data_IF_402264420553
#
_entry.id   IF_402264420553
#
_cell.length_a   1.000
_cell.length_b   1.000
_cell.length_c   1.000
_cell.angle_alpha   90.00
_cell.angle_beta   90.00
_cell.angle_gamma   90.00
#
_symmetry.space_group_name_H-M   'P 1'
#
loop_
_entity.id
_entity.type
_entity.pdbx_description
1 polymer ?
#
# COMPACT_ATOMS: atom_id res chain seq x y z
N UNK A 1 10.58 34.06 37.16
CA UNK A 1 10.99 32.89 36.96
C UNK A 1 9.59 32.30 37.17
N UNK A 2 9.05 32.28 35.87
CA UNK A 2 8.63 31.36 35.16
C UNK A 2 7.83 30.73 34.40
N UNK A 3 9.19 30.58 33.28
CA UNK A 3 8.81 29.47 32.12
C UNK A 3 8.37 28.41 32.18
N UNK A 4 7.26 28.23 31.59
CA UNK A 4 6.56 26.42 31.34
C UNK A 4 5.50 26.18 29.80
N UNK A 5 5.96 25.89 28.84
CA UNK A 5 5.21 25.29 27.77
C UNK A 5 4.29 25.30 27.37
N UNK A 6 4.02 25.70 26.32
CA UNK A 6 3.30 25.51 24.92
C UNK A 6 3.54 23.72 24.79
N UNK A 7 2.34 23.21 25.01
CA UNK A 7 2.73 22.11 24.33
C UNK A 7 1.84 22.17 22.91
N UNK A 8 1.75 22.38 22.21
CA UNK A 8 1.29 22.22 20.96
C UNK A 8 1.35 21.01 20.52
N UNK A 9 0.30 20.25 20.79
CA UNK A 9 0.84 18.43 20.11
C UNK A 9 0.36 18.87 18.85
N UNK A 10 1.79 18.74 17.90
CA UNK A 10 2.06 18.24 17.05
C UNK A 10 0.39 17.50 16.43
N UNK A 11 0.18 18.06 14.50
CA UNK A 11 -1.26 17.55 14.07
C UNK A 11 -0.56 16.34 13.95
N UNK A 12 -0.93 15.25 14.42
CA UNK A 12 -1.04 13.79 13.81
C UNK A 12 -1.64 13.45 12.44
N UNK A 13 -0.76 13.49 11.58
CA UNK A 13 -1.24 13.70 9.83
C UNK A 13 -3.02 13.03 9.61
N UNK A 14 -3.67 13.73 9.64
CA UNK A 14 -4.89 13.52 9.69
C UNK A 14 -5.32 11.67 8.78
N UNK A 15 -5.57 10.92 9.33
CA UNK A 15 -6.11 9.61 8.20
C UNK A 15 -6.29 9.78 7.22
N UNK A 16 -5.59 9.27 5.84
CA UNK A 16 -5.68 9.31 4.32
C UNK A 16 -7.38 8.49 4.04
N UNK A 17 -8.05 9.46 3.95
CA UNK A 17 -9.16 9.18 4.05
C UNK A 17 -9.46 7.26 2.71
N UNK A 18 -10.02 6.42 3.12
CA UNK A 18 -9.84 5.07 2.31
C UNK A 18 -10.59 5.74 1.39
N UNK A 19 -10.41 4.84 -0.08
CA UNK A 19 -10.84 4.81 -1.10
C UNK A 19 -12.31 3.75 -1.18
N UNK A 20 -13.39 3.98 -1.82
CA UNK A 20 -14.34 3.26 -2.50
C UNK A 20 -13.89 2.34 -3.12
N UNK A 21 -14.47 1.19 -3.47
CA UNK A 21 -14.60 -0.09 -3.83
C UNK A 21 -14.54 0.69 -5.14
N UNK A 22 -15.83 1.18 -5.98
CA UNK A 22 -15.96 2.12 -7.00
C UNK A 22 -14.66 3.03 -7.26
N UNK A 23 -14.26 3.79 -6.79
CA UNK A 23 -12.77 4.30 -6.82
C UNK A 23 -11.38 3.85 -7.45
N UNK A 24 -11.42 2.23 -6.16
CA UNK A 24 -10.23 1.43 -6.86
C UNK A 24 -10.58 0.80 -8.18
N UNK A 25 -12.11 -0.11 -8.45
CA UNK A 25 -12.29 -0.17 -9.98
C UNK A 25 -11.79 0.41 -10.83
N UNK A 26 -12.07 1.79 -10.86
CA UNK A 26 -11.73 2.96 -11.57
C UNK A 26 -10.37 2.82 -12.39
N UNK A 27 -9.63 2.53 -11.35
CA UNK A 27 -7.95 2.35 -11.26
C UNK A 27 -7.45 0.76 -12.44
N UNK A 28 -8.42 0.02 -12.46
CA UNK A 28 -7.95 -1.05 -13.38
C UNK A 28 -7.95 0.02 -14.80
N UNK A 29 -6.65 -1.33 -15.32
CA UNK A 29 -6.09 -1.08 -16.69
C UNK A 29 -6.76 -1.48 -17.98
N UNK A 30 -7.76 -2.07 -17.44
CA UNK A 30 -8.32 -3.58 -18.17
C UNK A 30 -9.37 -4.24 -17.59
N UNK A 31 -10.48 -4.46 -18.25
CA UNK A 31 -11.78 -5.26 -17.61
C UNK A 31 -11.41 -6.66 -16.69
N UNK A 32 -10.15 -7.61 -17.52
CA UNK A 32 -9.69 -8.29 -17.27
C UNK A 32 -8.95 -8.09 -15.86
N UNK A 33 -8.14 -7.26 -15.71
CA UNK A 33 -7.46 -7.01 -14.67
C UNK A 33 -8.25 -6.07 -13.50
N UNK A 34 -9.69 -5.50 -14.07
CA UNK A 34 -10.63 -5.65 -13.03
C UNK A 34 -11.47 -6.43 -12.45
N UNK A 35 -11.94 -7.70 -13.26
CA UNK A 35 -12.31 -8.84 -12.57
C UNK A 35 -11.22 -9.56 -11.96
N UNK A 36 -10.21 -10.05 -12.26
CA UNK A 36 -9.01 -10.81 -11.46
C UNK A 36 -8.95 -10.16 -10.51
N UNK A 37 -8.96 -8.68 -9.87
CA UNK A 37 -8.57 -8.25 -8.94
C UNK A 37 -9.79 -7.95 -7.87
N UNK A 38 -10.70 -8.25 -8.36
CA UNK A 38 -12.29 -8.20 -7.59
C UNK A 38 -12.08 -9.59 -6.74
N UNK A 39 -11.41 -10.47 -7.24
CA UNK A 39 -11.53 -11.92 -6.73
C UNK A 39 -10.63 -12.20 -5.93
N UNK A 40 -9.62 -11.37 -5.46
CA UNK A 40 -8.49 -11.18 -4.65
C UNK A 40 -9.00 -9.77 -3.79
N UNK A 41 -10.45 -9.30 -3.97
CA UNK A 41 -10.34 -8.37 -3.06
C UNK A 41 -11.14 -8.99 -1.13
N UNK A 42 -10.45 -10.41 -0.96
CA UNK A 42 -10.97 -10.24 0.26
C UNK A 42 -9.93 -11.05 1.30
N UNK A 43 -10.22 -11.49 2.68
CA UNK A 43 -9.19 -11.88 3.32
C UNK A 43 -8.82 -13.30 2.86
N UNK A 44 -9.00 -13.95 1.90
CA UNK A 44 -8.22 -15.40 2.35
C UNK A 44 -7.18 -15.40 1.64
N UNK A 45 -6.78 -14.74 0.31
CA UNK A 45 -5.29 -14.42 -0.24
C UNK A 45 -4.14 -14.21 0.24
N UNK A 46 -4.63 -13.66 1.29
CA UNK A 46 -3.85 -12.49 1.61
C UNK A 46 -3.22 -13.15 3.44
N UNK A 47 -1.62 -12.64 3.33
CA UNK A 47 -1.32 -12.67 4.66
C UNK A 47 -0.70 -11.63 4.86
N UNK A 48 -0.04 -11.63 6.23
CA UNK A 48 0.90 -10.47 6.71
C UNK A 48 0.21 -9.14 5.83
N UNK A 49 -1.08 -8.90 5.89
CA UNK A 49 -1.50 -7.30 5.88
C UNK A 49 -1.22 -6.37 6.74
N UNK A 50 -0.76 -5.32 6.53
CA UNK A 50 -0.43 -4.25 7.48
C UNK A 50 -1.00 -2.30 7.03
N UNK A 51 -0.94 -1.59 7.69
CA UNK A 51 -1.01 -0.13 7.07
C UNK A 51 -0.20 0.30 8.36
N UNK A 52 0.66 1.44 7.45
CA UNK A 52 1.38 2.46 8.66
C UNK A 52 0.43 3.57 8.99
N UNK A 53 -0.33 3.72 8.72
CA UNK A 53 -1.90 4.91 8.86
C UNK A 53 -1.41 6.26 8.47
N UNK A 54 0.11 6.41 7.82
CA UNK A 54 0.09 7.65 7.24
C UNK A 54 -0.44 7.43 5.55
N UNK A 55 -0.55 6.28 4.90
CA UNK A 55 -1.49 5.95 3.76
C UNK A 55 -0.47 4.51 3.24
N UNK A 56 0.42 3.99 3.51
CA UNK A 56 1.08 2.71 3.15
C UNK A 56 0.08 1.86 3.48
N UNK A 57 -0.01 0.90 3.01
CA UNK A 57 -0.58 -0.24 3.18
C UNK A 57 0.20 -1.38 2.56
N UNK A 58 0.35 -2.80 2.94
CA UNK A 58 0.66 -3.72 2.36
C UNK A 58 0.44 -5.18 2.47
N UNK A 59 0.49 -6.20 1.63
CA UNK A 59 0.29 -7.86 1.60
C UNK A 59 1.15 -8.60 1.22
N UNK A 60 1.24 -9.78 1.13
CA UNK A 60 1.39 -11.23 0.46
C UNK A 60 0.17 -11.56 0.02
N UNK A 61 0.17 -12.04 -1.07
CA UNK A 61 -1.54 -12.34 -2.29
C UNK A 61 -0.58 -13.63 -2.04
N UNK A 62 -0.99 -14.83 -2.14
CA UNK A 62 -1.36 -16.27 -2.56
C UNK A 62 -1.20 -16.24 -4.08
N UNK A 63 -0.57 -16.73 -4.70
CA UNK A 63 -0.52 -16.92 -6.34
C UNK A 63 -0.21 -18.14 -6.56
N UNK A 64 -0.41 -18.16 -8.09
CA UNK A 64 -0.31 -19.54 -8.84
C UNK A 64 1.21 -20.33 -8.52
N UNK A 65 2.36 -19.58 -7.68
CA UNK A 65 3.95 -20.22 -7.50
C UNK A 65 4.10 -20.56 -6.24
N UNK A 66 5.10 -21.29 -5.66
CA UNK A 66 4.82 -20.90 -4.35
C UNK A 66 5.40 -20.21 -3.60
N UNK A 67 6.02 -18.84 -4.18
CA UNK A 67 6.05 -17.40 -3.35
C UNK A 67 4.65 -16.56 -3.33
N UNK A 68 4.38 -16.65 -2.33
CA UNK A 68 3.06 -15.35 -2.18
C UNK A 68 3.98 -13.88 -3.03
N UNK A 69 2.89 -13.37 -3.75
CA UNK A 69 3.19 -12.33 -4.12
C UNK A 69 3.70 -10.56 -3.29
N UNK A 70 4.41 -10.04 -2.90
CA UNK A 70 4.47 -9.24 -1.90
C UNK A 70 4.23 -7.98 -3.11
N UNK A 71 3.00 -6.66 -2.32
CA UNK A 71 2.05 -5.80 -2.93
C UNK A 71 2.25 -5.07 -1.76
N UNK A 72 2.62 -3.61 -2.22
CA UNK A 72 3.47 -2.60 -2.00
C UNK A 72 2.38 -1.58 -2.28
N UNK A 73 0.99 -0.39 -1.16
CA UNK A 73 0.87 0.33 -2.27
C UNK A 73 0.44 1.62 -1.10
N UNK A 74 0.24 2.91 -1.74
CA UNK A 74 0.73 4.06 -0.97
C UNK A 74 -0.26 5.12 -1.75
N UNK A 75 -1.35 5.20 -0.25
CA UNK A 75 -2.63 6.45 -0.58
C UNK A 75 -2.43 7.42 -1.03
N UNK A 76 -1.27 7.98 -0.58
CA UNK A 76 -1.27 9.75 -0.03
C UNK A 76 -1.19 10.02 -2.10
N UNK A 77 -0.48 9.47 -3.05
CA UNK A 77 0.16 9.78 -4.65
C UNK A 77 -0.18 8.13 -5.18
N UNK A 78 -1.21 8.01 -5.49
CA UNK A 78 -1.49 6.33 -5.88
C UNK A 78 0.15 5.99 -7.18
N UNK A 79 0.66 5.39 -5.80
CA UNK A 79 1.19 4.44 -6.11
C UNK A 79 1.60 2.90 -6.10
N UNK A 80 2.10 1.92 -6.63
CA UNK A 80 2.08 0.63 -6.39
C UNK A 80 3.20 -0.12 -6.70
N UNK A 81 3.44 -1.33 -5.65
CA UNK A 81 4.33 -2.02 -6.44
C UNK A 81 3.85 -3.78 -5.55
N UNK A 82 4.50 -4.24 -6.79
CA UNK A 82 3.62 -5.75 -6.95
C UNK A 82 5.09 -6.78 -7.53
N UNK A 83 5.30 -7.53 -6.48
CA UNK A 83 6.59 -8.70 -6.95
C UNK A 83 6.03 -9.47 -8.31
N UNK A 84 4.79 -9.37 -8.70
CA UNK A 84 4.47 -10.63 -9.77
C UNK A 84 4.94 -10.20 -11.21
N UNK A 85 5.17 -10.74 -12.02
CA UNK A 85 5.40 -11.01 -13.41
C UNK A 85 4.91 -10.00 -14.37
N UNK A 86 3.58 -9.01 -13.66
CA UNK A 86 2.61 -8.64 -14.82
C UNK A 86 3.12 -7.55 -15.42
N UNK A 87 3.01 -7.20 -16.77
CA UNK A 87 3.36 -6.00 -16.75
C UNK A 87 2.01 -4.20 -17.06
N UNK A 88 1.35 -5.19 -16.54
CA UNK A 88 -0.15 -4.03 -16.40
C UNK A 88 -0.07 -3.34 -15.11
N UNK A 89 -0.54 -1.68 -14.74
CA UNK A 89 -0.30 -1.19 -13.91
C UNK A 89 -1.48 -0.14 -13.24
N UNK A 90 -2.43 -0.84 -12.26
CA UNK A 90 -2.07 -1.53 -11.46
C UNK A 90 -2.24 -2.68 -11.69
N UNK A 91 -1.79 -3.78 -11.36
CA UNK A 91 -2.21 -5.64 -11.44
C UNK A 91 -2.92 -5.80 -10.50
N UNK A 92 -3.64 -7.16 -10.33
CA UNK A 92 -4.66 -7.63 -10.47
C UNK A 92 -4.30 -7.45 -8.60
N UNK A 93 -2.66 -7.78 -8.30
CA UNK A 93 -2.53 -7.71 -6.95
C UNK A 93 -2.57 -6.45 -6.19
N UNK A 94 -2.28 -5.35 -6.42
CA UNK A 94 -2.44 -4.18 -6.25
C UNK A 94 -4.14 -3.56 -6.27
N UNK A 95 -4.78 -4.35 -7.02
CA UNK A 95 -6.51 -4.20 -7.09
C UNK A 95 -6.97 -4.49 -5.91
N UNK A 96 -6.35 -6.03 -5.98
CA UNK A 96 -7.18 -7.21 -4.80
C UNK A 96 -6.68 -6.35 -3.36
N UNK A 97 -5.45 -5.67 -3.19
CA UNK A 97 -5.45 -5.82 -1.71
C UNK A 97 -5.80 -3.47 -1.55
N UNK A 98 -6.11 -2.91 -2.39
CA UNK A 98 -6.89 -1.73 -2.33
C UNK A 98 -8.54 -2.38 -2.42
N UNK A 99 -9.10 -3.39 -2.70
CA UNK A 99 -10.51 -3.68 -2.55
C UNK A 99 -10.53 -4.33 -1.66
N UNK A 100 -9.68 -4.90 -0.88
CA UNK A 100 -9.64 -5.71 0.77
C UNK A 100 -9.44 -4.46 1.72
N UNK A 101 -8.95 -3.04 1.43
CA UNK A 101 -8.91 -2.35 2.04
C UNK A 101 -10.15 -1.72 2.16
N UNK A 102 -10.64 -1.74 0.91
CA UNK A 102 -11.93 -0.67 0.84
C UNK A 102 -13.15 -1.56 1.63
N UNK A 103 -12.93 -2.44 1.72
CA UNK A 103 -14.11 -3.56 1.71
C UNK A 103 -13.85 -4.08 3.56
N UNK A 104 -12.68 -4.11 4.02
CA UNK A 104 -12.49 -4.35 5.54
C UNK A 104 -11.45 -3.81 5.92
N UNK A 105 -11.42 -2.83 6.45
CA UNK A 105 -10.62 -1.76 7.33
C UNK A 105 -9.65 -2.69 8.46
N UNK A 106 -10.45 -3.55 9.26
CA UNK A 106 -9.72 -4.39 10.41
C UNK A 106 -8.43 -5.74 10.00
N UNK A 107 -9.04 -6.16 7.98
CA UNK A 107 -8.28 -6.89 7.91
C UNK A 107 -6.61 -5.75 7.40
N UNK A 108 -6.32 -4.80 7.80
CA UNK A 108 -5.34 -3.62 8.20
C UNK A 108 -4.81 -3.16 8.87
N UNK A 109 -4.52 -4.13 10.13
CA UNK A 109 -4.29 -3.31 11.03
C UNK A 109 -2.47 -2.48 11.23
N UNK A 110 -2.59 -1.51 12.23
CA UNK A 110 -2.16 -0.75 11.72
C UNK A 110 -0.37 -1.37 12.62
N UNK A 111 0.67 -1.73 11.77
CA UNK A 111 1.88 -2.19 12.42
C UNK A 111 2.99 -1.99 11.84
N UNK A 112 4.09 -1.78 12.22
CA UNK A 112 5.41 -1.83 11.27
C UNK A 112 5.43 -2.46 10.38
N UNK A 113 6.19 -1.69 9.14
CA UNK A 113 6.46 -2.62 7.39
C UNK A 113 7.32 -3.22 7.74
N UNK A 114 6.99 -4.77 7.18
CA UNK A 114 7.68 -5.56 6.71
C UNK A 114 9.19 -4.90 5.88
N UNK A 115 10.20 -5.36 5.68
CA UNK A 115 11.87 -5.11 5.46
C UNK A 115 11.49 -4.60 4.47
N UNK A 116 10.70 -5.47 3.09
CA UNK A 116 10.40 -5.34 1.68
C UNK A 116 9.02 -4.03 1.51
N UNK A 117 8.45 -3.64 2.41
CA UNK A 117 7.58 -2.70 2.17
C UNK A 117 8.05 -1.39 3.04
N UNK A 118 9.06 -1.43 4.08
CA UNK A 118 9.46 0.04 4.19
C UNK A 118 10.59 0.26 3.63
N UNK A 119 11.67 -0.72 2.27
CA UNK A 119 12.38 -0.61 1.66
C UNK A 119 11.58 0.45 0.58
N UNK A 120 10.70 -0.16 -0.12
CA UNK A 120 10.35 0.67 -1.41
C UNK A 120 9.40 1.94 -0.71
N UNK A 121 8.74 2.06 0.21
CA UNK A 121 7.84 3.34 1.14
C UNK A 121 8.87 4.21 1.13
N UNK A 122 10.20 4.00 1.88
CA UNK A 122 11.06 4.62 2.32
C UNK A 122 11.82 5.47 0.72
N UNK A 123 12.20 4.44 -0.01
CA UNK A 123 12.44 4.60 -1.69
C UNK A 123 12.12 5.81 -2.15
N UNK A 124 10.33 5.58 -2.08
CA UNK A 124 9.48 6.74 -2.60
C UNK A 124 9.50 7.85 -1.93
N UNK A 125 9.51 8.03 -0.80
CA UNK A 125 9.14 9.44 0.20
C UNK A 125 10.63 10.23 0.09
N UNK A 126 11.81 9.43 -0.17
CA UNK A 126 12.86 10.15 -0.70
C UNK A 126 12.83 10.75 -2.21
N UNK A 127 12.51 10.01 -3.22
CA UNK A 127 12.22 10.45 -4.50
C UNK A 127 11.01 11.83 -4.24
N UNK A 128 9.96 11.98 -3.72
CA UNK A 128 9.31 13.02 -3.51
C UNK A 128 9.69 13.92 -3.00
N UNK A 129 10.71 13.90 -2.07
CA UNK A 129 11.56 14.45 -1.44
C UNK A 129 12.48 15.32 -1.88
N UNK A 130 12.89 15.06 -3.59
CA UNK A 130 13.86 15.19 -4.63
C UNK A 130 15.18 14.95 -4.01
N UNK A 131 15.92 13.82 -2.79
CA UNK A 131 17.12 13.94 -2.81
C UNK A 131 16.98 12.49 -3.91
N UNK A 132 17.99 12.50 -4.60
CA UNK A 132 18.69 11.90 -5.40
C UNK A 132 18.74 10.17 -4.40
N UNK A 133 18.67 9.08 -5.17
CA UNK A 133 18.71 7.94 -4.02
C UNK A 133 19.75 7.26 -5.27
N UNK A 134 21.51 7.31 -4.32
CA UNK A 134 22.48 6.39 -5.07
C UNK A 134 21.73 5.02 -5.41
N UNK A 135 21.54 4.86 -6.61
CA UNK A 135 21.64 3.23 -7.03
C UNK A 135 22.43 2.62 -6.82
N UNK A 136 21.76 1.48 -5.41
CA UNK A 136 22.60 0.23 -5.89
C UNK A 136 22.33 -0.51 -6.93
N UNK A 137 23.20 -0.59 -7.75
CA UNK A 137 23.83 -1.77 -8.68
C UNK A 137 23.66 -2.76 -8.11
N UNK A 138 23.46 -3.99 -8.46
CA UNK A 138 24.23 -5.28 -8.19
C UNK A 138 23.03 -6.56 -9.68
#
# INVERSE_FOLDING_TARGET
MQLSHGGETSPAAAPVARWSVEQVLALAPDAASRTAGGRLGTAGPWSGTGGDGAGAVWGRCEGSGSTPYRTVVDLTGPAYHCSCPSRKFPCKHALGLLLLRAADEAAFRRSDPADWAAAWIEGRRRRADGSPGSGAAR
#
